data_IF_921075265922
#
_entry.id   IF_921075265922
#
_cell.length_a   1.000
_cell.length_b   1.000
_cell.length_c   1.000
_cell.angle_alpha   90.00
_cell.angle_beta   90.00
_cell.angle_gamma   90.00
#
_symmetry.space_group_name_H-M   'P 1'
#
loop_
_entity.id
_entity.type
_entity.pdbx_description
1 polymer ?
#
# COMPACT_ATOMS: atom_id res chain seq x y z
N UNK A 1 -20.16 -4.79 -49.54
CA UNK A 1 -19.74 -5.31 -48.58
C UNK A 1 -19.86 -4.93 -47.49
N UNK A 2 -20.62 -5.51 -46.43
CA UNK A 2 -20.89 -5.99 -45.39
C UNK A 2 -19.34 -5.73 -44.18
N UNK A 3 -18.69 -4.64 -43.70
CA UNK A 3 -18.18 -4.66 -42.47
C UNK A 3 -19.11 -4.66 -41.13
N UNK A 4 -19.83 -5.51 -40.78
CA UNK A 4 -20.25 -5.72 -39.52
C UNK A 4 -19.56 -6.65 -38.92
N UNK A 5 -18.19 -6.23 -38.35
CA UNK A 5 -17.19 -7.12 -37.30
C UNK A 5 -17.46 -5.95 -36.08
N UNK A 6 -18.35 -6.09 -34.80
CA UNK A 6 -18.04 -5.57 -33.96
C UNK A 6 -16.85 -5.83 -33.31
N UNK A 7 -16.01 -4.75 -33.79
CA UNK A 7 -14.59 -5.02 -32.88
C UNK A 7 -15.05 -5.70 -31.52
N UNK A 8 -14.69 -6.76 -30.81
CA UNK A 8 -14.40 -6.87 -29.47
C UNK A 8 -13.19 -6.53 -28.98
N UNK A 9 -13.68 -5.44 -28.33
CA UNK A 9 -12.99 -4.61 -27.40
C UNK A 9 -11.93 -5.80 -26.48
N UNK A 10 -10.39 -5.63 -26.69
CA UNK A 10 -9.96 -6.23 -25.40
C UNK A 10 -9.93 -5.96 -24.15
N UNK A 11 -10.30 -6.43 -22.73
CA UNK A 11 -10.05 -5.52 -21.45
C UNK A 11 -8.51 -5.39 -21.61
N UNK A 12 -8.03 -4.27 -20.61
CA UNK A 12 -7.39 -4.07 -20.39
C UNK A 12 -6.81 -4.08 -18.33
N UNK A 13 -5.88 -4.01 -18.11
CA UNK A 13 -5.47 -4.00 -16.37
C UNK A 13 -4.90 -2.28 -16.29
N UNK A 14 -5.90 -1.60 -15.32
CA UNK A 14 -5.27 -0.07 -15.02
C UNK A 14 -4.56 -0.58 -13.86
N UNK A 15 -3.39 0.05 -13.52
CA UNK A 15 -2.50 -0.86 -12.29
C UNK A 15 -1.97 1.25 -11.73
N UNK A 16 -2.53 1.18 -10.53
CA UNK A 16 -1.96 2.48 -9.42
C UNK A 16 -0.85 1.89 -8.84
N UNK A 17 0.23 2.77 -8.54
CA UNK A 17 1.23 2.70 -7.71
C UNK A 17 1.76 3.62 -6.84
N UNK A 18 0.99 3.93 -5.60
CA UNK A 18 1.27 4.87 -4.94
C UNK A 18 2.64 5.10 -3.97
N UNK A 19 3.64 5.81 -4.16
CA UNK A 19 4.47 6.21 -3.11
C UNK A 19 4.23 6.39 -2.03
N UNK A 20 5.04 5.91 -0.40
CA UNK A 20 4.68 7.07 0.45
C UNK A 20 5.83 8.30 0.79
N UNK A 21 5.67 8.84 1.81
CA UNK A 21 6.49 9.94 2.42
C UNK A 21 7.48 10.52 2.07
N UNK A 22 7.82 11.85 1.14
CA UNK A 22 8.88 11.85 0.81
C UNK A 22 10.06 11.04 -0.24
N UNK A 23 9.22 9.75 -0.30
CA UNK A 23 9.85 8.92 -1.42
C UNK A 23 9.44 9.74 -2.81
N UNK A 24 10.49 9.92 -3.22
CA UNK A 24 10.54 9.99 -4.59
C UNK A 24 11.96 9.14 -5.25
N UNK A 25 10.99 8.08 -5.57
CA UNK A 25 12.10 7.03 -6.58
C UNK A 25 12.60 7.53 -8.12
N UNK A 26 11.59 8.80 -8.76
CA UNK A 26 12.16 9.53 -9.95
C UNK A 26 13.05 10.71 -9.64
N UNK A 27 13.34 11.39 -8.66
CA UNK A 27 14.38 12.33 -7.30
C UNK A 27 15.76 11.69 -7.09
N UNK A 28 15.12 10.28 -6.78
CA UNK A 28 16.72 9.21 -6.23
C UNK A 28 17.52 8.72 -6.99
N UNK A 29 18.92 9.20 -7.26
CA UNK A 29 19.63 9.00 -8.34
C UNK A 29 20.10 7.44 -7.62
N UNK A 30 19.60 7.51 -6.45
CA UNK A 30 20.48 5.68 -5.90
C UNK A 30 19.50 4.90 -5.66
N UNK A 31 19.99 4.02 -6.95
CA UNK A 31 18.73 2.74 -7.27
C UNK A 31 18.59 2.20 -5.99
N UNK A 32 19.53 1.88 -5.20
CA UNK A 32 19.66 1.09 -3.63
C UNK A 32 18.34 1.64 -2.69
N UNK A 33 18.10 2.87 -2.66
CA UNK A 33 17.45 3.54 -2.00
C UNK A 33 16.21 3.28 -2.58
N UNK A 34 15.28 3.31 -3.95
CA UNK A 34 13.91 2.67 -4.19
C UNK A 34 12.98 1.71 -3.55
N UNK A 35 11.96 2.66 -3.09
CA UNK A 35 11.01 1.50 -2.40
C UNK A 35 10.50 0.65 -3.46
N UNK A 36 9.79 -0.58 -2.38
CA UNK A 36 9.26 -1.60 -3.38
C UNK A 36 8.09 -1.20 -3.99
N UNK A 37 7.10 0.51 -3.99
CA UNK A 37 6.36 0.53 -4.94
C UNK A 37 6.59 1.01 -5.94
N UNK A 38 8.10 2.03 -5.99
CA UNK A 38 8.59 1.76 -7.77
C UNK A 38 9.42 0.62 -8.02
N UNK A 39 9.72 -0.58 -7.24
CA UNK A 39 10.15 -1.36 -7.90
C UNK A 39 9.67 -2.85 -8.24
N UNK A 40 8.31 -2.09 -7.75
CA UNK A 40 7.04 -2.89 -8.19
C UNK A 40 6.35 -2.65 -9.86
N UNK A 41 6.45 -1.45 -9.92
CA UNK A 41 5.82 -0.73 -10.71
C UNK A 41 6.46 -1.14 -12.09
N UNK A 42 7.94 -0.70 -11.81
CA UNK A 42 8.86 -1.08 -13.27
C UNK A 42 9.37 -2.64 -13.08
N UNK A 43 8.52 -3.60 -11.94
CA UNK A 43 8.28 -5.04 -12.43
C UNK A 43 7.30 -5.00 -12.78
N UNK A 44 5.94 -4.75 -13.61
CA UNK A 44 4.86 -4.96 -13.98
C UNK A 44 5.40 -4.86 -15.28
N UNK A 45 4.76 -5.96 -16.70
CA UNK A 45 5.38 -5.46 -17.91
C UNK A 45 3.75 -4.36 -18.56
N UNK A 46 4.47 -4.11 -19.74
CA UNK A 46 3.91 -3.31 -20.49
C UNK A 46 2.44 -4.20 -20.73
N UNK A 47 2.55 -5.05 -21.17
CA UNK A 47 1.42 -6.73 -21.54
C UNK A 47 1.77 -7.87 -21.29
N UNK A 48 0.37 -8.50 -20.94
CA UNK A 48 0.68 -10.06 -20.52
C UNK A 48 -0.07 -11.08 -21.36
N UNK A 49 0.98 -11.77 -21.96
CA UNK A 49 1.48 -12.27 -23.29
C UNK A 49 0.81 -13.90 -23.08
N UNK A 50 0.49 -14.28 -21.84
CA UNK A 50 -0.33 -15.39 -21.49
C UNK A 50 -1.42 -15.62 -21.92
N UNK A 51 -2.23 -14.36 -22.78
CA UNK A 51 -3.55 -14.15 -23.29
C UNK A 51 -3.10 -14.04 -24.89
N UNK A 52 -4.29 -14.46 -25.86
CA UNK A 52 -4.26 -14.42 -27.12
C UNK A 52 -5.60 -13.61 -27.51
N UNK A 53 -5.67 -11.97 -27.91
CA UNK A 53 -4.59 -11.11 -28.32
C UNK A 53 -3.93 -10.83 -26.42
N UNK A 54 -2.52 -10.48 -26.76
CA UNK A 54 -1.85 -10.14 -24.84
C UNK A 54 -3.09 -8.65 -24.43
N UNK A 55 -2.83 -9.03 -23.20
CA UNK A 55 -3.95 -8.12 -22.52
C UNK A 55 -2.71 -6.86 -21.85
N UNK A 56 -3.44 -5.91 -22.67
CA UNK A 56 -2.32 -4.45 -22.29
C UNK A 56 -2.60 -3.87 -20.51
N UNK A 57 -1.30 -3.70 -19.92
CA UNK A 57 -0.99 -3.39 -18.84
C UNK A 57 -0.76 -2.34 -18.63
N UNK A 58 -1.43 -1.18 -17.95
CA UNK A 58 -1.16 0.26 -17.79
C UNK A 58 -0.72 0.53 -16.56
N UNK A 59 0.75 1.22 -16.38
CA UNK A 59 0.83 1.21 -15.12
C UNK A 59 1.06 2.80 -14.51
N UNK A 60 0.41 3.34 -13.76
CA UNK A 60 0.56 4.59 -13.55
C UNK A 60 1.09 4.73 -12.05
N UNK A 61 2.52 5.08 -11.94
CA UNK A 61 3.22 5.50 -10.61
C UNK A 61 3.06 7.10 -10.45
N UNK A 62 2.92 6.98 -8.64
CA UNK A 62 2.61 8.22 -8.01
C UNK A 62 3.81 8.30 -7.02
N UNK A 63 4.21 9.36 -7.28
CA UNK A 63 5.54 9.97 -6.24
C UNK A 63 4.78 10.38 -4.94
N UNK A 64 5.40 9.81 -3.71
CA UNK A 64 4.89 9.96 -2.83
C UNK A 64 4.57 11.68 -2.23
N UNK A 65 3.30 11.98 -1.57
CA UNK A 65 3.24 13.30 -0.71
C UNK A 65 4.60 13.87 -0.47
N UNK A 66 4.97 15.12 -0.71
CA UNK A 66 5.69 16.08 -0.38
C UNK A 66 6.54 16.18 -1.63
N UNK A 67 7.07 15.60 -2.30
CA UNK A 67 8.02 14.98 -3.17
C UNK A 67 8.07 16.45 -4.69
N UNK A 68 6.90 17.66 -4.77
CA UNK A 68 6.64 18.20 -5.72
C UNK A 68 7.18 19.43 -5.01
N UNK A 69 8.64 19.70 -5.78
CA UNK A 69 8.96 21.46 -6.21
C UNK A 69 8.05 22.24 -6.57
N UNK A 70 7.08 22.83 -5.83
CA UNK A 70 5.83 24.02 -6.34
C UNK A 70 6.48 25.60 -6.35
N UNK A 71 6.81 25.90 -7.34
CA UNK A 71 7.50 27.42 -7.02
C UNK A 71 6.22 28.44 -6.92
N UNK A 72 4.88 28.07 -6.27
CA UNK A 72 3.62 28.70 -6.09
C UNK A 72 3.46 28.70 -4.27
N UNK A 73 4.67 28.43 -3.51
CA UNK A 73 4.08 28.64 -1.99
C UNK A 73 4.03 30.17 -1.56
N UNK A 74 3.08 30.69 -1.60
CA UNK A 74 1.92 31.61 -0.94
C UNK A 74 0.33 31.57 -0.95
N UNK A 75 -0.53 30.93 0.02
CA UNK A 75 -1.77 31.13 -0.03
C UNK A 75 -2.23 29.26 -0.17
N UNK A 76 -1.69 28.61 0.40
CA UNK A 76 -2.35 27.37 0.92
C UNK A 76 -2.02 26.85 2.30
N UNK A 77 -3.10 27.30 3.69
CA UNK A 77 -2.61 26.65 4.91
C UNK A 77 -2.42 24.72 4.48
N UNK A 78 -0.95 24.44 4.49
CA UNK A 78 -0.85 23.18 3.71
C UNK A 78 -0.39 22.43 4.76
N UNK A 79 -1.08 22.25 5.84
CA UNK A 79 -0.55 20.91 6.58
C UNK A 79 -1.42 19.54 5.92
N UNK A 80 -0.87 19.00 5.80
CA UNK A 80 -0.87 17.28 5.12
C UNK A 80 -2.36 17.13 4.18
N UNK A 81 -3.42 17.51 4.61
CA UNK A 81 -4.84 17.14 4.01
C UNK A 81 -5.33 17.81 2.79
N UNK A 82 -4.58 18.64 2.77
CA UNK A 82 -4.73 19.06 1.04
C UNK A 82 -3.79 18.17 -0.25
N UNK A 83 -2.49 17.89 -0.06
CA UNK A 83 -2.12 17.31 -1.13
C UNK A 83 -2.36 15.70 -0.74
N UNK A 84 -2.82 15.05 0.17
CA UNK A 84 -3.61 13.60 0.39
C UNK A 84 -4.69 13.52 -0.43
N UNK A 85 -5.49 14.62 -0.35
CA UNK A 85 -6.75 14.53 -1.53
C UNK A 85 -6.18 15.00 -2.62
N UNK A 86 -5.48 15.65 -3.60
CA UNK A 86 -4.87 15.85 -4.66
C UNK A 86 -4.28 14.65 -5.49
N UNK A 87 -3.47 13.77 -4.05
CA UNK A 87 -3.27 12.44 -4.35
C UNK A 87 -3.97 11.54 -5.16
N UNK A 88 -4.94 11.60 -4.06
CA UNK A 88 -6.59 10.69 -4.34
C UNK A 88 -7.22 10.71 -5.45
N UNK A 89 -7.35 12.40 -5.55
CA UNK A 89 -7.80 12.80 -7.01
C UNK A 89 -7.59 12.31 -8.36
N UNK A 90 -5.71 12.56 -8.17
CA UNK A 90 -5.14 11.92 -9.37
C UNK A 90 -5.11 10.92 -9.61
N UNK A 91 -5.23 9.78 -9.09
CA UNK A 91 -5.39 8.06 -9.09
C UNK A 91 -6.68 7.66 -8.70
N UNK A 92 -7.52 8.12 -8.61
CA UNK A 92 -8.54 7.96 -9.24
C UNK A 92 -9.00 8.38 -10.51
N UNK A 93 -8.83 9.64 -10.56
CA UNK A 93 -8.99 10.08 -12.11
C UNK A 93 -8.51 9.34 -12.97
N UNK A 94 -6.93 8.93 -12.99
CA UNK A 94 -6.81 8.15 -13.99
C UNK A 94 -7.35 6.96 -14.46
N UNK A 95 -7.95 6.31 -13.40
CA UNK A 95 -8.54 5.35 -13.22
C UNK A 95 -9.68 5.64 -14.15
N UNK A 96 -10.52 6.51 -13.36
CA UNK A 96 -11.72 7.00 -14.36
C UNK A 96 -11.69 7.11 -15.74
N UNK A 97 -10.90 8.00 -15.94
CA UNK A 97 -11.06 8.76 -17.29
C UNK A 97 -10.34 7.44 -18.38
N UNK A 98 -9.93 6.23 -18.44
CA UNK A 98 -8.97 5.46 -18.47
C UNK A 98 -10.30 3.89 -18.60
N UNK A 99 -10.28 4.12 -17.62
CA UNK A 99 -11.40 3.15 -17.41
C UNK A 99 -12.69 3.11 -18.38
N UNK A 100 -12.87 1.38 -19.17
CA UNK A 100 -14.30 1.00 -19.67
C UNK A 100 -14.52 -0.20 -18.79
N UNK A 101 -15.98 -0.31 -18.75
CA UNK A 101 -16.39 -1.34 -18.34
C UNK A 101 -16.07 -2.92 -18.55
N UNK A 102 -15.44 -3.68 -17.69
CA UNK A 102 -14.86 -5.10 -17.62
C UNK A 102 -13.17 -4.61 -17.96
N UNK A 103 -12.75 -3.54 -18.10
CA UNK A 103 -11.44 -3.72 -17.08
C UNK A 103 -11.03 -3.76 -16.22
N UNK A 104 -10.17 -4.15 -15.93
CA UNK A 104 -9.54 -4.60 -14.37
C UNK A 104 -8.74 -3.65 -13.73
N UNK A 105 -9.01 -2.89 -12.38
CA UNK A 105 -8.01 -2.69 -11.77
C UNK A 105 -7.13 -3.14 -10.07
N UNK A 106 -5.96 -2.27 -10.05
CA UNK A 106 -5.18 -2.75 -9.19
C UNK A 106 -4.30 -1.80 -8.65
N UNK A 107 -4.69 -1.97 -7.15
CA UNK A 107 -4.02 -0.54 -6.56
C UNK A 107 -2.72 -1.05 -5.31
N UNK A 108 -1.73 -0.60 -5.41
CA UNK A 108 -0.71 -0.67 -4.80
C UNK A 108 -0.06 0.72 -4.10
N UNK A 109 0.88 0.58 -2.87
CA UNK A 109 1.51 1.05 -2.06
C UNK A 109 2.33 0.88 -0.89
N UNK A 110 2.73 2.17 -0.47
CA UNK A 110 3.54 2.01 0.86
C UNK A 110 3.24 3.15 1.80
N UNK A 111 3.26 2.98 2.78
CA UNK A 111 3.25 3.70 4.09
C UNK A 111 2.20 4.38 3.95
N UNK A 112 1.72 6.06 3.84
CA UNK A 112 0.74 7.01 3.16
C UNK A 112 0.09 6.56 1.66
N UNK A 113 1.64 6.66 0.75
CA UNK A 113 0.58 5.85 -0.46
C UNK A 113 -0.11 4.79 -0.30
N UNK A 114 0.25 3.78 0.60
CA UNK A 114 -0.44 2.44 0.65
C UNK A 114 -2.44 2.74 1.15
N UNK A 115 -1.95 3.86 2.07
CA UNK A 115 -3.43 4.70 2.36
C UNK A 115 -4.30 5.61 1.36
N UNK A 116 -3.26 6.09 0.26
CA UNK A 116 -3.91 6.56 -0.64
C UNK A 116 -4.67 5.45 -1.47
N UNK A 117 -4.01 4.46 -1.99
CA UNK A 117 -4.09 2.90 -2.65
C UNK A 117 -5.54 3.21 -1.80
N UNK A 118 -5.79 2.56 -0.61
CA UNK A 118 -6.95 2.35 0.06
C UNK A 118 -7.95 3.07 0.17
N UNK A 119 -7.70 4.47 0.08
CA UNK A 119 -8.27 5.41 -0.01
C UNK A 119 -9.22 5.52 -1.32
N UNK A 120 -8.51 5.35 -2.69
CA UNK A 120 -9.11 5.13 -4.05
C UNK A 120 -10.07 3.77 -4.08
N UNK A 121 -9.44 2.97 -3.82
CA UNK A 121 -10.44 1.86 -3.52
C UNK A 121 -11.66 1.81 -2.94
N UNK A 122 -11.80 2.65 -1.76
CA UNK A 122 -12.97 2.90 -0.69
C UNK A 122 -13.58 3.49 -1.71
N UNK A 123 -13.57 5.16 -2.54
CA UNK A 123 -14.24 5.67 -3.00
C UNK A 123 -14.52 5.17 -4.45
N UNK A 124 -13.96 4.15 -4.68
CA UNK A 124 -14.79 3.01 -6.05
C UNK A 124 -15.58 2.39 -5.38
N UNK A 125 -15.83 1.70 -4.26
CA UNK A 125 -16.65 0.66 -3.64
C UNK A 125 -17.83 1.45 -3.50
N UNK A 126 -17.49 3.20 -3.18
CA UNK A 126 -18.58 3.75 -2.36
C UNK A 126 -18.89 4.74 -3.73
N UNK A 127 -18.68 5.30 -4.76
CA UNK A 127 -19.65 5.88 -5.57
C UNK A 127 -19.00 5.21 -7.39
N UNK A 128 -18.26 4.03 -7.25
CA UNK A 128 -18.23 3.63 -8.54
C UNK A 128 -16.81 4.05 -9.00
N UNK A 129 -17.01 4.52 -10.62
CA UNK A 129 -16.09 5.29 -11.19
C UNK A 129 -16.43 6.60 -12.28
N UNK A 130 -16.35 7.57 -11.40
CA UNK A 130 -17.28 8.73 -12.01
C UNK A 130 -16.66 8.75 -13.18
N UNK A 131 -17.84 9.34 -14.65
CA UNK A 131 -17.38 9.48 -15.77
C UNK A 131 -17.03 11.27 -15.97
N UNK A 132 -16.71 11.43 -16.98
CA UNK A 132 -15.81 13.09 -17.60
C UNK A 132 -16.68 13.99 -16.69
N UNK A 133 -17.90 13.99 -16.63
CA UNK A 133 -18.70 15.23 -15.95
C UNK A 133 -19.14 14.93 -14.85
N UNK A 134 -19.40 13.73 -13.87
CA UNK A 134 -19.32 13.15 -12.81
C UNK A 134 -18.29 13.89 -12.20
N UNK A 135 -16.66 13.52 -12.56
CA UNK A 135 -15.69 14.18 -12.10
C UNK A 135 -15.77 15.56 -11.46
N UNK A 136 -16.39 16.69 -12.37
CA UNK A 136 -16.07 17.94 -11.65
C UNK A 136 -16.89 18.03 -10.51
N UNK A 137 -17.87 16.72 -9.39
CA UNK A 137 -18.16 16.78 -8.04
C UNK A 137 -17.44 15.92 -7.26
N UNK A 138 -15.89 15.60 -7.83
CA UNK A 138 -15.00 14.52 -7.26
C UNK A 138 -14.95 15.54 -5.78
N UNK A 139 -14.05 16.78 -5.70
CA UNK A 139 -13.79 17.27 -4.55
C UNK A 139 -14.90 17.52 -3.94
N UNK A 140 -16.15 17.48 -3.92
CA UNK A 140 -16.97 18.27 -3.12
C UNK A 140 -17.28 16.51 -2.60
N UNK A 141 -17.67 15.81 -3.62
CA UNK A 141 -17.77 14.33 -3.03
C UNK A 141 -16.77 13.66 -1.54
N UNK A 142 -15.36 14.06 -2.00
CA UNK A 142 -14.34 14.03 -1.00
C UNK A 142 -14.77 14.85 0.03
N UNK A 143 -14.58 16.19 0.07
CA UNK A 143 -15.37 16.68 0.90
C UNK A 143 -16.42 16.56 1.76
N UNK A 144 -17.52 16.03 1.34
CA UNK A 144 -18.79 15.52 2.28
C UNK A 144 -18.36 14.09 2.99
N UNK A 145 -17.51 13.40 2.69
CA UNK A 145 -17.36 12.14 3.30
C UNK A 145 -16.38 12.88 4.26
N UNK A 146 -15.50 13.75 4.35
CA UNK A 146 -14.58 14.32 5.38
C UNK A 146 -15.26 14.69 6.48
N UNK A 147 -16.05 15.28 6.24
CA UNK A 147 -17.50 15.62 6.93
C UNK A 147 -18.22 14.89 7.93
N UNK A 148 -18.92 14.28 7.23
CA UNK A 148 -19.54 12.77 7.26
C UNK A 148 -18.97 11.89 8.56
N UNK A 149 -17.52 12.19 8.74
CA UNK A 149 -16.28 11.09 9.28
C UNK A 149 -16.68 11.69 10.57
N UNK A 150 -16.21 13.47 10.57
CA UNK A 150 -16.24 14.17 11.81
C UNK A 150 -17.16 15.19 12.52
N UNK A 151 -18.40 14.71 11.59
CA UNK A 151 -20.05 15.12 12.57
C UNK A 151 -20.39 14.11 13.14
N UNK A 152 -20.77 14.80 14.73
CA UNK A 152 -21.68 14.24 15.36
C UNK A 152 -22.85 14.36 15.13
N UNK A 153 -23.29 15.46 14.57
CA UNK A 153 -24.75 16.02 14.33
C UNK A 153 -25.21 15.39 13.25
N UNK A 154 -26.10 14.74 13.69
CA UNK A 154 -27.48 14.04 13.33
C UNK A 154 -27.86 14.60 11.78
N UNK A 155 -28.36 16.14 12.20
CA UNK A 155 -28.73 16.87 11.00
C UNK A 155 -27.90 16.90 10.01
N UNK A 156 -26.64 17.44 10.43
CA UNK A 156 -25.20 17.39 9.18
C UNK A 156 -24.99 15.87 8.48
N UNK A 157 -24.84 14.99 9.22
CA UNK A 157 -24.87 13.84 9.00
C UNK A 157 -25.83 13.27 7.86
N UNK A 158 -27.28 13.75 8.00
CA UNK A 158 -28.65 13.73 7.58
C UNK A 158 -27.79 14.55 5.80
N UNK A 159 -27.82 15.82 5.91
CA UNK A 159 -27.66 16.48 4.79
C UNK A 159 -26.66 15.91 3.74
N UNK A 160 -25.49 15.41 4.63
CA UNK A 160 -24.26 15.19 3.53
C UNK A 160 -24.38 13.56 3.19
N UNK A 161 -24.87 13.02 3.66
CA UNK A 161 -26.07 11.96 3.47
C UNK A 161 -26.58 12.03 1.77
N UNK A 162 -27.54 12.93 1.99
CA UNK A 162 -28.69 13.38 0.98
C UNK A 162 -27.89 13.54 -0.17
N UNK A 163 -27.08 14.56 0.12
CA UNK A 163 -25.83 15.19 -1.22
C UNK A 163 -24.95 14.11 -1.77
N UNK A 164 -24.54 12.87 -1.56
CA UNK A 164 -23.86 11.99 -1.69
C UNK A 164 -25.17 11.37 -2.31
N UNK A 165 -26.18 11.12 -1.78
CA UNK A 165 -26.91 10.10 -2.19
C UNK A 165 -27.44 10.01 -4.17
N UNK A 166 -26.73 11.14 -4.94
CA UNK A 166 -26.81 10.94 -6.09
C UNK A 166 -25.85 9.89 -7.07
N UNK A 167 -24.45 9.97 -5.87
CA UNK A 167 -23.68 9.23 -6.27
C UNK A 167 -23.48 7.69 -5.40
N UNK A 168 -23.99 7.24 -4.73
CA UNK A 168 -24.15 6.10 -4.13
C UNK A 168 -25.56 5.31 -3.98
N UNK A 169 -26.44 5.85 -4.48
CA UNK A 169 -27.33 4.81 -4.98
C UNK A 169 -27.09 3.65 -5.73
N UNK A 170 -27.31 2.78 -5.61
CA UNK A 170 -27.43 1.25 -6.23
C UNK A 170 -27.15 1.31 -8.00
N UNK A 171 -28.30 2.26 -8.55
CA UNK A 171 -28.60 3.08 -10.40
C UNK A 171 -27.67 4.06 -10.10
N UNK A 172 -27.03 4.70 -9.57
CA UNK A 172 -25.81 5.52 -9.64
C UNK A 172 -25.10 5.19 -10.78
N UNK A 173 -24.74 6.38 -11.66
CA UNK A 173 -23.75 6.01 -13.09
C UNK A 173 -22.43 5.84 -12.88
N UNK A 174 -21.52 6.06 -11.86
CA UNK A 174 -20.22 5.29 -10.93
C UNK A 174 -20.20 4.10 -10.82
N UNK A 175 -21.43 3.56 -10.33
CA UNK A 175 -21.63 2.11 -9.40
C UNK A 175 -21.78 1.36 -10.89
N UNK A 176 -22.40 1.75 -11.80
CA UNK A 176 -23.31 1.09 -12.97
C UNK A 176 -22.24 0.93 -13.91
N UNK A 177 -20.76 1.61 -13.63
CA UNK A 177 -19.73 1.27 -14.35
C UNK A 177 -18.72 0.37 -14.11
N UNK A 178 -19.23 -0.09 -12.71
CA UNK A 178 -18.03 -1.38 -11.80
C UNK A 178 -18.76 -2.03 -11.86
N UNK A 179 -20.13 -2.34 -12.53
CA UNK A 179 -21.12 -3.89 -11.90
C UNK A 179 -20.83 -4.71 -11.79
N UNK A 180 -19.39 -5.10 -11.78
CA UNK A 180 -19.16 -6.38 -11.77
C UNK A 180 -19.18 -7.02 -9.59
N UNK A 181 -18.85 -8.44 -9.43
CA UNK A 181 -18.88 -8.72 -7.92
C UNK A 181 -17.71 -8.35 -7.13
N UNK A 182 -16.20 -7.70 -8.02
CA UNK A 182 -15.28 -7.44 -7.16
C UNK A 182 -15.06 -6.61 -8.96
N UNK A 183 -15.07 -5.08 -8.45
CA UNK A 183 -14.66 -3.83 -9.10
C UNK A 183 -13.03 -3.64 -8.85
N UNK A 184 -12.67 -4.13 -7.54
CA UNK A 184 -11.05 -4.27 -7.98
C UNK A 184 -10.68 -5.26 -7.48
N UNK A 185 -9.65 -6.16 -8.77
CA UNK A 185 -8.75 -7.34 -9.09
C UNK A 185 -8.10 -7.14 -7.31
N UNK A 186 -7.22 -6.43 -7.23
CA UNK A 186 -6.42 -6.12 -5.83
C UNK A 186 -6.17 -5.26 -5.49
N UNK A 187 -5.86 -4.98 -3.85
CA UNK A 187 -5.06 -4.13 -3.18
C UNK A 187 -3.60 -4.63 -2.59
N UNK A 188 -2.44 -4.48 -3.23
CA UNK A 188 -1.34 -4.97 -2.24
C UNK A 188 -0.45 -3.52 -1.53
N UNK A 189 -0.48 -3.75 -0.42
CA UNK A 189 0.12 -2.35 0.61
C UNK A 189 1.45 -3.14 0.92
N UNK A 190 2.39 -2.31 1.11
CA UNK A 190 3.61 -2.40 2.01
C UNK A 190 3.24 -1.62 3.51
N UNK A 191 3.02 -2.09 4.47
CA UNK A 191 3.17 -1.62 5.95
C UNK A 191 2.48 0.18 5.56
N UNK A 192 0.88 -0.03 5.98
CA UNK A 192 0.03 0.87 5.89
C UNK A 192 -0.09 2.34 7.40
N UNK A 193 0.63 3.36 7.10
CA UNK A 193 0.41 4.13 8.40
C UNK A 193 -0.65 5.56 8.05
N UNK A 194 -1.35 5.72 9.16
CA UNK A 194 -1.84 6.58 8.50
C UNK A 194 -1.71 7.98 8.43
N UNK A 195 -2.15 9.16 7.98
CA UNK A 195 -2.11 10.25 7.35
C UNK A 195 -2.70 11.46 8.26
N UNK A 196 -1.77 11.13 9.91
CA UNK A 196 -2.12 11.99 11.03
C UNK A 196 -0.80 12.99 10.87
N UNK A 197 -0.78 14.27 11.09
CA UNK A 197 0.39 14.97 10.62
C UNK A 197 1.58 15.02 11.59
N UNK A 198 2.55 16.15 12.14
CA UNK A 198 3.09 15.70 13.08
C UNK A 198 2.94 15.08 14.18
N UNK A 199 3.95 14.57 14.55
CA UNK A 199 3.99 13.74 15.81
C UNK A 199 2.50 14.18 16.83
N UNK A 200 2.55 13.00 17.32
CA UNK A 200 0.94 14.07 18.19
C UNK A 200 1.77 14.57 19.77
N UNK A 201 3.06 13.68 19.87
CA UNK A 201 3.97 14.38 20.68
C UNK A 201 4.64 15.87 20.42
N UNK A 202 4.30 16.39 19.10
CA UNK A 202 5.19 17.71 18.51
C UNK A 202 3.88 18.80 18.61
N UNK A 203 2.24 17.70 18.86
CA UNK A 203 1.21 18.54 18.39
C UNK A 203 -0.09 18.06 19.84
N UNK A 204 -0.28 19.39 20.44
CA UNK A 204 -1.31 19.11 21.32
C UNK A 204 -2.60 18.37 20.91
N UNK A 205 -2.74 17.04 21.30
CA UNK A 205 -3.63 15.87 21.69
C UNK A 205 -4.68 15.93 20.44
N UNK A 206 -4.30 15.54 18.84
CA UNK A 206 -5.38 15.21 18.37
C UNK A 206 -5.76 13.49 18.29
N UNK A 207 -7.03 14.00 18.70
CA UNK A 207 -7.49 12.46 18.82
C UNK A 207 -7.14 11.59 17.66
N UNK A 208 -7.07 10.37 17.40
CA UNK A 208 -6.89 9.73 16.66
C UNK A 208 -7.73 8.81 16.01
N UNK A 209 -7.80 9.16 14.71
CA UNK A 209 -8.60 9.58 13.96
C UNK A 209 -9.12 8.08 13.39
N UNK A 210 -10.34 7.48 14.06
CA UNK A 210 -10.51 6.04 13.79
C UNK A 210 -11.25 5.98 12.55
N UNK A 211 -11.49 6.99 11.57
CA UNK A 211 -12.45 6.70 10.41
C UNK A 211 -11.44 8.16 9.44
N UNK A 212 -11.03 7.33 8.59
CA UNK A 212 -10.37 7.53 6.99
C UNK A 212 -10.94 8.31 6.12
N UNK A 213 -11.24 9.69 6.58
CA UNK A 213 -12.37 10.29 5.48
C UNK A 213 -13.47 10.13 5.32
N UNK A 214 -14.02 9.38 6.80
CA UNK A 214 -15.43 8.78 6.56
C UNK A 214 -15.44 7.05 6.15
N UNK A 215 -14.51 6.60 6.00
CA UNK A 215 -14.27 4.94 5.73
C UNK A 215 -13.49 4.51 7.00
N UNK A 216 -13.89 3.06 7.78
CA UNK A 216 -13.53 2.61 9.18
C UNK A 216 -12.03 2.37 8.00
N UNK A 217 -11.19 2.76 8.69
CA UNK A 217 -9.12 2.42 8.36
C UNK A 217 -9.09 0.81 8.39
N UNK A 218 -9.85 0.28 8.73
CA UNK A 218 -9.67 -1.26 9.19
C UNK A 218 -10.35 -2.01 8.28
N UNK A 219 -11.45 -1.33 7.17
CA UNK A 219 -12.36 -2.13 6.67
C UNK A 219 -11.97 -2.15 5.30
N UNK A 220 -11.93 -3.89 5.37
CA UNK A 220 -11.83 -4.77 3.55
C UNK A 220 -13.48 -4.34 3.15
N UNK A 221 -13.53 -3.65 1.80
CA UNK A 221 -14.53 -3.19 0.60
C UNK A 221 -14.62 -4.94 0.44
N UNK A 222 -16.39 -4.89 0.43
CA UNK A 222 -15.96 -6.91 -0.21
C UNK A 222 -16.53 -6.80 -1.59
N UNK A 223 -16.21 -5.27 -2.74
CA UNK A 223 -15.86 -5.56 -3.74
C UNK A 223 -14.61 -5.28 -4.30
N UNK A 224 -13.70 -5.29 -2.88
CA UNK A 224 -12.18 -6.37 -3.59
C UNK A 224 -11.95 -7.62 -3.63
N UNK A 225 -11.12 -7.94 -4.76
CA UNK A 225 -11.49 -9.37 -4.62
C UNK A 225 -9.80 -10.25 -4.00
N UNK A 226 -8.65 -9.74 -4.18
CA UNK A 226 -7.57 -9.80 -2.94
C UNK A 226 -6.56 -8.42 -2.60
N UNK A 227 -6.35 -9.04 -1.12
CA UNK A 227 -5.52 -7.93 -0.76
C UNK A 227 -4.92 -8.71 0.09
N UNK A 228 -3.47 -7.54 -0.15
CA UNK A 228 -2.29 -8.46 0.27
C UNK A 228 -1.32 -7.16 1.26
N UNK A 229 -1.11 -7.66 2.10
CA UNK A 229 -0.82 -6.21 3.13
C UNK A 229 0.86 -7.07 3.75
N UNK A 230 2.14 -6.71 3.34
CA UNK A 230 3.23 -6.70 4.29
C UNK A 230 3.37 -5.83 5.31
N UNK A 231 3.75 -6.21 6.37
CA UNK A 231 3.43 -6.02 8.19
C UNK A 231 4.98 -5.95 8.74
N UNK A 232 5.60 -5.10 9.36
CA UNK A 232 6.72 -4.47 9.92
C UNK A 232 6.69 -5.03 11.14
N UNK A 233 7.26 -6.21 11.56
CA UNK A 233 7.54 -6.65 12.72
C UNK A 233 8.47 -5.91 13.83
N UNK A 234 9.13 -5.00 13.55
CA UNK A 234 10.15 -4.67 14.17
C UNK A 234 10.22 -2.92 14.19
N UNK A 235 9.08 -2.47 14.15
CA UNK A 235 8.91 -1.11 13.68
C UNK A 235 7.88 -0.89 15.29
N UNK A 236 8.49 0.21 15.94
CA UNK A 236 8.79 0.42 17.55
C UNK A 236 7.91 1.89 17.67
N UNK A 237 8.14 2.88 16.89
CA UNK A 237 7.30 3.95 17.02
C UNK A 237 5.92 4.02 17.00
N UNK A 238 5.03 4.75 18.16
CA UNK A 238 4.11 4.73 18.54
C UNK A 238 3.12 4.93 17.22
N UNK A 239 3.43 5.78 16.49
CA UNK A 239 2.80 6.62 15.82
C UNK A 239 3.16 6.02 13.83
N UNK A 240 3.78 5.03 14.25
CA UNK A 240 3.42 4.11 13.39
C UNK A 240 2.62 2.71 13.36
N UNK A 241 1.98 2.52 13.99
CA UNK A 241 0.76 1.60 14.85
C UNK A 241 0.09 1.25 12.94
N UNK A 242 0.19 -0.08 12.18
CA UNK A 242 -0.11 -0.28 10.82
C UNK A 242 -1.56 -0.24 11.02
N UNK A 243 -2.42 0.32 10.14
CA UNK A 243 -3.88 -0.13 10.04
C UNK A 243 -4.19 -1.21 9.26
N UNK A 244 -4.53 -2.58 9.63
CA UNK A 244 -4.73 -3.56 9.79
C UNK A 244 -5.95 -3.60 8.43
N UNK A 245 -5.76 -4.60 7.88
CA UNK A 245 -7.31 -5.31 7.34
C UNK A 245 -8.39 -5.55 8.15
N UNK A 246 -9.10 -5.61 8.13
CA UNK A 246 -10.71 -6.33 8.96
C UNK A 246 -11.35 -6.94 7.97
N UNK A 247 -11.92 -7.72 7.27
CA UNK A 247 -12.89 -8.17 6.66
C UNK A 247 -13.99 -8.70 7.14
N UNK A 248 -15.27 -8.21 6.54
CA UNK A 248 -16.50 -8.65 7.32
C UNK A 248 -16.42 -10.06 6.57
N UNK A 249 -17.30 -11.22 7.76
CA UNK A 249 -17.40 -12.49 7.53
C UNK A 249 -18.21 -12.76 6.20
N UNK A 250 -19.21 -11.86 6.12
CA UNK A 250 -20.03 -12.08 4.49
C UNK A 250 -18.74 -12.20 3.24
N UNK A 251 -18.50 -11.76 3.07
CA UNK A 251 -17.15 -11.63 2.26
C UNK A 251 -16.35 -12.44 1.94
N UNK A 252 -15.74 -13.67 2.88
CA UNK A 252 -15.34 -14.87 3.03
C UNK A 252 -16.27 -15.35 1.86
N UNK A 253 -17.43 -15.67 1.49
CA UNK A 253 -18.44 -16.59 0.66
C UNK A 253 -18.43 -16.19 -0.46
N UNK A 254 -17.88 -14.90 -0.63
CA UNK A 254 -18.01 -14.53 -2.05
C UNK A 254 -16.42 -15.22 -2.49
N UNK A 255 -15.41 -15.75 -1.73
CA UNK A 255 -14.53 -15.62 -2.31
C UNK A 255 -13.30 -15.25 -2.61
N UNK A 256 -13.41 -13.45 -1.61
CA UNK A 256 -12.30 -12.53 -0.98
C UNK A 256 -11.22 -13.10 -0.57
N UNK A 257 -10.24 -12.83 -1.17
CA UNK A 257 -8.76 -13.37 -0.67
C UNK A 257 -8.14 -12.13 0.55
N UNK A 258 -7.89 -12.30 1.47
CA UNK A 258 -7.04 -11.40 2.87
C UNK A 258 -5.83 -12.34 2.79
N UNK A 259 -4.76 -11.73 2.57
CA UNK A 259 -3.70 -12.14 3.32
C UNK A 259 -2.79 -11.01 4.11
N UNK A 260 -2.41 -10.98 5.41
CA UNK A 260 -2.03 -9.60 6.07
C UNK A 260 -0.21 -10.70 6.72
N UNK A 261 0.59 -10.16 6.24
CA UNK A 261 1.72 -11.31 6.60
C UNK A 261 2.92 -10.13 7.09
N UNK A 262 3.79 -10.88 8.27
CA UNK A 262 4.65 -10.16 9.27
C UNK A 262 6.12 -11.01 8.98
N UNK A 263 6.54 -9.86 8.44
CA UNK A 263 8.01 -9.60 8.26
C UNK A 263 8.68 -9.30 9.33
N UNK A 264 10.27 -9.48 9.27
CA UNK A 264 11.67 -9.24 10.03
C UNK A 264 11.78 -7.45 9.40
N UNK A 265 11.69 -6.23 10.34
CA UNK A 265 12.31 -5.78 10.04
C UNK A 265 11.27 -4.13 10.29
N UNK A 266 11.74 -3.21 10.20
CA UNK A 266 10.94 -1.93 10.49
C UNK A 266 9.66 -1.50 9.54
N UNK A 267 9.54 -0.11 9.58
CA UNK A 267 8.86 0.57 8.19
C UNK A 267 9.40 0.17 6.87
N UNK A 268 10.98 0.83 6.90
CA UNK A 268 11.03 1.00 5.32
C UNK A 268 11.83 -0.36 5.24
N UNK A 269 12.14 -1.27 6.00
CA UNK A 269 12.54 -2.86 5.58
C UNK A 269 11.50 -3.55 4.88
N UNK A 270 10.20 -2.60 5.23
CA UNK A 270 9.51 -3.45 4.76
C UNK A 270 8.89 -3.00 3.06
N UNK A 271 8.90 -1.60 3.40
CA UNK A 271 8.78 -0.48 1.94
C UNK A 271 9.54 -0.49 1.41
N UNK A 272 10.90 -0.38 1.69
CA UNK A 272 12.33 0.12 0.79
C UNK A 272 12.95 1.67 1.35
N UNK A 273 13.59 2.21 0.59
CA UNK A 273 14.15 3.81 1.18
C UNK A 273 15.77 3.13 1.78
N UNK A 274 15.76 1.78 2.59
CA UNK A 274 17.24 1.96 3.18
C UNK A 274 18.61 1.61 1.69
N UNK A 275 19.37 1.55 2.09
CA UNK A 275 20.84 1.08 0.83
C UNK A 275 20.98 -0.54 1.10
N UNK A 276 20.75 -1.06 2.89
CA UNK A 276 20.48 -2.74 2.77
C UNK A 276 19.07 -2.59 3.26
N UNK A 277 18.87 -3.53 1.73
CA UNK A 277 17.25 -3.98 1.53
C UNK A 277 17.18 -5.07 1.19
N UNK A 278 17.66 -6.12 1.75
CA UNK A 278 17.36 -7.33 1.95
C UNK A 278 16.15 -7.56 2.59
N UNK A 279 15.71 -7.14 3.18
CA UNK A 279 14.05 -7.19 4.16
C UNK A 279 13.05 -6.78 3.17
N UNK A 280 13.20 -5.48 2.36
CA UNK A 280 12.65 -5.41 1.87
C UNK A 280 12.73 -6.08 0.62
N UNK A 281 13.43 -6.48 -0.13
CA UNK A 281 13.49 -7.39 -1.28
C UNK A 281 12.48 -8.64 -1.09
N UNK A 282 12.45 -9.04 0.42
CA UNK A 282 11.81 -10.34 0.61
C UNK A 282 10.41 -10.09 0.41
N UNK A 283 10.06 -8.58 1.14
CA UNK A 283 8.70 -8.54 0.65
C UNK A 283 8.15 -8.10 -0.34
N UNK A 284 9.41 -7.46 -0.94
CA UNK A 284 8.67 -7.33 -3.03
C UNK A 284 8.95 -8.65 -3.37
N UNK A 285 9.45 -9.80 -3.13
CA UNK A 285 9.11 -11.14 -3.83
C UNK A 285 8.07 -11.73 -3.19
N UNK A 286 7.32 -11.86 -1.93
CA UNK A 286 6.62 -11.61 -1.72
C UNK A 286 5.32 -11.87 -2.11
N UNK A 287 5.46 -9.84 -2.13
CA UNK A 287 4.25 -9.12 -3.35
C UNK A 287 4.32 -10.05 -4.56
N UNK A 288 4.64 -9.70 -5.32
CA UNK A 288 5.53 -10.36 -6.50
C UNK A 288 4.69 -11.88 -6.55
N UNK A 289 4.83 -12.52 -5.72
CA UNK A 289 4.93 -14.17 -5.78
C UNK A 289 3.15 -14.20 -5.58
N UNK A 290 2.43 -13.23 -4.84
CA UNK A 290 0.94 -13.61 -4.83
C UNK A 290 0.12 -12.66 -6.12
N UNK A 291 0.71 -12.21 -6.85
CA UNK A 291 0.30 -11.39 -8.41
C UNK A 291 0.23 -11.90 -9.37
N UNK A 292 1.29 -12.72 -9.55
CA UNK A 292 2.05 -12.85 -10.34
C UNK A 292 1.05 -13.74 -11.70
N UNK A 293 0.03 -14.60 -10.65
CA UNK A 293 -0.95 -14.76 -11.72
C UNK A 293 -2.00 -14.08 -12.16
N UNK A 294 -2.03 -13.09 -11.80
CA UNK A 294 -2.81 -11.79 -12.04
C UNK A 294 -2.26 -10.94 -13.08
N UNK A 295 -0.57 -10.61 -12.62
CA UNK A 295 -0.24 -9.59 -13.34
C UNK A 295 1.45 -10.14 -13.91
N UNK A 296 1.17 -10.11 -15.48
CA UNK A 296 2.26 -10.19 -16.11
C UNK A 296 3.54 -9.55 -15.86
N UNK A 297 4.70 -9.82 -15.04
CA UNK A 297 6.17 -9.63 -14.68
C UNK A 297 7.35 -9.83 -15.33
N UNK A 298 7.97 -8.39 -15.33
CA UNK A 298 9.49 -8.64 -15.54
C UNK A 298 10.28 -9.49 -14.61
N UNK A 299 10.60 -10.62 -14.88
CA UNK A 299 11.67 -11.53 -14.31
C UNK A 299 12.84 -11.18 -14.55
N UNK A 300 13.02 -10.43 -15.36
CA UNK A 300 14.83 -10.04 -15.46
C UNK A 300 14.89 -8.90 -14.45
N UNK A 301 14.08 -7.74 -14.49
CA UNK A 301 13.98 -6.98 -13.91
C UNK A 301 13.95 -7.29 -12.42
N UNK A 302 13.34 -7.99 -12.18
CA UNK A 302 12.94 -8.81 -10.50
C UNK A 302 13.77 -9.36 -9.93
N UNK A 303 14.68 -10.37 -10.85
CA UNK A 303 15.73 -10.94 -10.18
C UNK A 303 17.17 -9.80 -10.09
N UNK A 304 16.91 -8.76 -11.00
CA UNK A 304 18.32 -7.79 -10.71
C UNK A 304 18.43 -6.59 -9.77
N UNK A 305 17.33 -6.60 -8.78
CA UNK A 305 16.69 -5.95 -7.67
C UNK A 305 17.85 -6.62 -6.26
N UNK A 306 17.67 -7.54 -5.88
CA UNK A 306 18.64 -8.13 -5.03
C UNK A 306 19.74 -7.91 -4.81
N UNK A 307 20.47 -6.88 -3.95
CA UNK A 307 21.77 -6.82 -3.52
C UNK A 307 22.64 -7.53 -2.21
N UNK A 308 22.21 -8.69 -1.75
CA UNK A 308 22.04 -9.07 -0.01
C UNK A 308 22.97 -9.16 0.52
N UNK A 309 23.34 -8.23 1.32
CA UNK A 309 24.40 -8.14 2.84
C UNK A 309 24.43 -9.17 3.35
N UNK A 310 23.28 -9.99 3.34
CA UNK A 310 22.75 -11.02 4.59
C UNK A 310 22.40 -12.73 3.85
N UNK A 311 22.15 -13.57 4.22
CA UNK A 311 21.63 -14.70 4.13
C UNK A 311 20.17 -14.25 4.19
N UNK A 312 19.34 -15.24 3.52
CA UNK A 312 17.78 -14.82 3.49
C UNK A 312 17.26 -14.61 4.77
N UNK A 313 16.72 -13.48 4.99
CA UNK A 313 15.86 -13.54 6.29
C UNK A 313 16.52 -13.26 7.58
N UNK A 314 18.01 -13.13 7.27
CA UNK A 314 18.90 -12.78 8.57
C UNK A 314 20.12 -10.96 8.70
N UNK A 315 19.36 -10.64 7.68
CA UNK A 315 19.66 -9.12 7.39
C UNK A 315 19.02 -8.20 8.94
N UNK A 316 20.39 -7.78 9.92
CA UNK A 316 19.53 -7.41 10.95
C UNK A 316 18.64 -6.13 10.44
N UNK A 317 17.58 -5.83 11.19
CA UNK A 317 16.41 -5.07 11.29
C UNK A 317 17.17 -3.68 11.55
N UNK A 318 16.96 -2.41 10.68
CA UNK A 318 17.19 -1.19 11.07
C UNK A 318 16.64 -0.64 12.14
N UNK A 319 17.26 0.26 12.64
CA UNK A 319 16.55 1.02 13.90
C UNK A 319 15.73 2.11 13.77
N UNK A 320 14.32 1.69 13.71
CA UNK A 320 13.30 2.91 13.36
C UNK A 320 13.65 4.32 14.17
N UNK A 321 13.73 3.98 15.37
CA UNK A 321 14.18 5.81 16.15
C UNK A 321 15.58 5.86 16.32
N UNK A 322 15.88 6.29 14.86
CA UNK A 322 17.20 7.36 14.75
C UNK A 322 17.19 8.53 14.65
N UNK A 323 17.98 9.82 14.57
CA UNK A 323 17.60 11.24 14.29
C UNK A 323 16.63 11.74 15.46
N UNK A 324 15.53 12.69 14.90
CA UNK A 324 14.65 13.11 15.29
C UNK A 324 13.73 12.26 15.99
N UNK A 325 13.15 10.88 15.35
CA UNK A 325 12.04 9.93 15.48
C UNK A 325 12.78 8.85 17.00
N UNK A 326 14.00 9.45 18.02
CA UNK A 326 14.66 8.66 19.10
C UNK A 326 14.08 9.51 19.90
N UNK A 327 12.90 10.38 19.61
CA UNK A 327 12.28 11.06 21.13
C UNK A 327 10.45 10.71 20.69
N UNK A 328 10.02 10.23 19.15
CA UNK A 328 9.02 9.47 19.56
C UNK A 328 8.61 8.18 20.39
N UNK A 329 7.36 7.84 21.03
CA UNK A 329 7.07 6.93 22.03
C UNK A 329 7.43 5.55 21.61
N UNK A 330 8.15 4.39 21.91
CA UNK A 330 7.84 3.25 22.13
C UNK A 330 6.77 2.48 22.21
N UNK A 331 6.82 1.55 21.10
CA UNK A 331 5.59 0.28 21.22
C UNK A 331 5.94 -0.76 20.70
N UNK A 332 5.60 -1.88 21.43
CA UNK A 332 5.64 -3.49 20.96
C UNK A 332 4.46 -3.29 20.40
N UNK A 333 4.65 -4.11 18.94
CA UNK A 333 3.83 -4.77 18.13
C UNK A 333 2.91 -6.04 18.97
N UNK A 334 1.69 -6.34 18.34
CA UNK A 334 1.40 -7.49 19.13
C UNK A 334 0.86 -8.39 17.99
N UNK A 335 1.60 -9.72 18.40
CA UNK A 335 1.87 -10.24 16.45
C UNK A 335 0.36 -11.74 16.88
N UNK A 336 0.22 -11.58 15.65
CA UNK A 336 -1.08 -12.90 15.71
C UNK A 336 -0.02 -14.27 15.85
N UNK A 337 -1.15 -14.56 17.12
CA UNK A 337 -0.44 -15.81 17.91
C UNK A 337 -1.19 -17.11 17.34
N UNK A 338 -2.38 -16.76 16.68
CA UNK A 338 -3.19 -17.56 15.69
C UNK A 338 -4.08 -17.29 14.46
N UNK A 339 -4.11 -17.52 13.37
CA UNK A 339 -5.08 -17.30 12.39
C UNK A 339 -6.19 -17.05 12.92
N UNK A 340 -6.81 -16.23 12.59
CA UNK A 340 -8.31 -15.76 12.60
C UNK A 340 -8.78 -15.54 11.03
N UNK A 341 -10.15 -15.33 11.10
CA UNK A 341 -10.73 -15.59 9.78
C UNK A 341 -11.26 -14.01 9.45
N UNK A 342 -11.11 -12.73 10.34
CA UNK A 342 -11.49 -11.45 10.43
C UNK A 342 -9.92 -10.44 9.41
N UNK A 343 -8.91 -10.90 10.37
CA UNK A 343 -7.91 -10.19 9.88
C UNK A 343 -6.90 -11.65 8.98
N UNK A 344 -6.80 -12.68 8.92
CA UNK A 344 -5.93 -13.60 8.07
C UNK A 344 -4.36 -13.36 8.45
N UNK A 345 -3.96 -13.03 9.64
CA UNK A 345 -2.57 -12.20 9.91
C UNK A 345 -1.86 -14.15 9.84
N UNK A 346 -0.52 -14.19 9.32
CA UNK A 346 0.42 -15.15 9.41
C UNK A 346 2.41 -14.61 9.34
N UNK A 347 2.73 -15.24 9.99
CA UNK A 347 4.44 -14.12 9.78
C UNK A 347 4.68 -15.35 8.35
N UNK A 348 5.91 -14.71 8.12
CA UNK A 348 6.92 -15.31 7.06
C UNK A 348 7.95 -16.05 7.39
N UNK A 349 8.47 -17.17 6.76
CA UNK A 349 9.25 -17.84 7.23
C UNK A 349 10.69 -17.49 7.46
N UNK A 350 10.96 -15.88 6.40
CA UNK A 350 12.44 -15.64 6.79
C UNK A 350 12.27 -14.55 8.23
N UNK A 351 11.45 -14.59 8.95
CA UNK A 351 11.44 -13.71 10.55
C UNK A 351 12.25 -15.23 11.09
N UNK A 352 12.08 -16.83 10.72
CA UNK A 352 12.94 -17.62 11.96
C UNK A 352 14.03 -17.32 11.34
N UNK A 353 14.98 -16.78 10.77
CA UNK A 353 15.99 -16.61 10.46
C UNK A 353 16.93 -15.43 11.24
N UNK A 354 15.88 -14.60 11.79
CA UNK A 354 16.24 -13.53 12.67
C UNK A 354 17.50 -13.88 13.97
N UNK A 355 18.27 -13.02 13.99
CA UNK A 355 19.15 -13.81 15.39
C UNK A 355 17.89 -13.13 16.71
N UNK A 356 17.38 -12.69 16.28
CA UNK A 356 16.00 -12.80 18.03
C UNK A 356 14.79 -12.89 17.96
N UNK A 357 13.98 -13.83 18.04
CA UNK A 357 13.07 -13.94 17.95
C UNK A 357 11.83 -13.02 19.07
N UNK A 358 10.53 -12.77 18.38
CA UNK A 358 9.75 -12.69 20.11
C UNK A 358 8.85 -13.66 20.73
N UNK A 359 9.46 -13.49 21.87
CA UNK A 359 8.94 -14.99 22.85
C UNK A 359 8.07 -14.99 22.47
N UNK A 360 6.41 -14.57 22.63
CA UNK A 360 5.40 -14.62 22.29
C UNK A 360 5.42 -15.82 21.18
N UNK A 361 6.14 -15.51 19.88
CA UNK A 361 5.96 -16.64 18.64
C UNK A 361 7.43 -17.69 18.74
N UNK A 362 7.83 -17.48 19.94
CA UNK A 362 8.61 -19.37 20.17
C UNK A 362 7.78 -19.96 20.89
N UNK A 363 7.38 -19.54 22.10
CA UNK A 363 5.99 -20.30 22.35
C UNK A 363 4.99 -20.44 22.14
N UNK A 364 4.55 -19.36 20.95
CA UNK A 364 3.30 -20.28 20.34
C UNK A 364 3.51 -21.04 19.27
N UNK A 365 4.88 -21.10 18.54
CA UNK A 365 4.82 -22.25 17.60
C UNK A 365 5.59 -24.01 18.78
N UNK A 366 6.32 -23.49 20.02
CA UNK A 366 6.14 -24.52 20.15
C UNK A 366 5.19 -25.19 21.04
N UNK A 367 3.57 -24.19 21.12
CA UNK A 367 2.65 -24.51 21.04
C UNK A 367 1.92 -25.77 19.97
N UNK A 368 2.50 -25.45 19.11
CA UNK A 368 2.04 -26.21 17.59
C UNK A 368 1.53 -25.40 16.96
N UNK A 369 0.96 -23.86 17.20
CA UNK A 369 0.18 -22.77 16.82
C UNK A 369 0.61 -22.69 15.25
N UNK A 370 -0.35 -23.08 14.12
CA UNK A 370 1.08 -22.93 12.59
C UNK A 370 0.42 -21.63 11.91
N UNK A 371 1.32 -20.04 12.40
CA UNK A 371 1.08 -18.77 11.75
C UNK A 371 2.64 -18.29 10.94
N UNK A 372 3.30 -19.35 10.80
CA UNK A 372 4.08 -19.24 9.82
C UNK A 372 3.59 -19.78 8.27
N UNK A 373 3.93 -19.01 7.46
CA UNK A 373 3.45 -19.46 5.98
C UNK A 373 4.55 -20.17 5.69
N UNK A 374 4.64 -20.99 4.72
CA UNK A 374 5.25 -21.51 3.57
C UNK A 374 5.52 -20.53 2.87
N UNK A 375 6.72 -20.68 2.23
CA UNK A 375 7.52 -19.51 0.73
C UNK A 375 6.86 -20.35 -0.62
N UNK A 376 6.06 -19.18 -1.09
CA UNK A 376 5.43 -19.78 -2.84
C UNK A 376 6.61 -20.24 -3.41
N UNK A 377 6.43 -20.77 -4.60
CA UNK A 377 7.10 -21.34 -5.45
C UNK A 377 8.32 -19.95 -5.84
N UNK A 378 7.87 -19.44 -6.16
CA UNK A 378 8.85 -18.00 -6.59
C UNK A 378 9.79 -17.13 -5.68
N UNK A 379 9.34 -17.58 -4.04
CA UNK A 379 9.96 -17.00 -2.79
C UNK A 379 11.08 -17.98 -2.80
N UNK A 380 11.18 -19.56 -3.30
CA UNK A 380 11.49 -20.64 -3.25
C UNK A 380 12.90 -20.36 -3.76
N UNK A 381 12.65 -19.77 -5.72
CA UNK A 381 13.52 -19.99 -6.19
C UNK A 381 14.36 -18.71 -6.18
N UNK A 382 13.53 -17.60 -5.71
CA UNK A 382 14.68 -16.55 -4.92
C UNK A 382 15.61 -16.99 -3.35
N UNK A 383 15.31 -17.63 -2.91
CA UNK A 383 16.18 -18.52 -1.78
C UNK A 383 16.92 -18.96 -2.31
N UNK A 384 16.70 -20.11 -3.06
CA UNK A 384 17.48 -20.57 -3.38
C UNK A 384 19.14 -20.33 -4.41
N UNK A 385 19.28 -19.13 -4.43
CA UNK A 385 19.79 -18.22 -5.33
C UNK A 385 19.89 -16.93 -4.59
N UNK A 386 19.96 -17.33 -3.55
CA UNK A 386 20.18 -16.47 -2.83
C UNK A 386 21.92 -16.22 -1.93
N UNK A 387 22.63 -14.90 -2.94
CA UNK A 387 24.22 -14.99 -2.56
C UNK A 387 24.46 -14.00 -1.67
N UNK A 388 25.23 -13.80 -1.19
CA UNK A 388 25.54 -12.51 -0.16
C UNK A 388 26.60 -11.83 -1.38
N UNK A 389 26.82 -10.51 -1.74
CA UNK A 389 27.67 -9.64 -2.79
C UNK A 389 27.91 -8.39 -1.99
N UNK A 390 27.81 -8.71 -1.17
CA UNK A 390 28.39 -7.18 -0.41
C UNK A 390 28.43 -7.30 0.83
N UNK A 391 29.48 -6.52 1.42
CA UNK A 391 29.68 -6.23 3.26
C UNK A 391 28.23 -5.20 3.16
N UNK A 392 27.58 -5.40 4.44
CA UNK A 392 26.80 -4.30 5.18
C UNK A 392 27.23 -3.37 5.37
N UNK A 393 26.62 -1.90 5.27
CA UNK A 393 27.53 -0.44 4.99
C UNK A 393 27.01 -0.12 6.60
N UNK A 394 28.49 -0.09 7.52
CA UNK A 394 28.61 0.61 8.83
C UNK A 394 28.35 2.02 8.26
N UNK A 395 27.35 2.90 8.16
CA UNK A 395 26.88 4.05 7.88
C UNK A 395 27.77 4.70 9.40
N UNK A 396 28.96 5.69 9.63
CA UNK A 396 29.39 6.01 10.99
C UNK A 396 28.78 7.21 11.08
N UNK A 397 28.72 7.50 12.09
CA UNK A 397 27.64 8.75 12.87
C UNK A 397 27.92 9.99 12.05
N UNK A 398 29.45 10.22 11.66
CA UNK A 398 30.00 11.84 11.30
C UNK A 398 29.39 11.83 9.75
N UNK A 399 29.37 10.73 8.98
CA UNK A 399 28.56 11.53 8.08
C UNK A 399 27.17 11.95 7.35
N UNK A 400 26.34 11.51 8.58
CA UNK A 400 24.95 11.56 8.41
C UNK A 400 24.73 13.63 8.53
N UNK A 401 25.65 13.80 9.24
CA UNK A 401 25.50 15.49 9.15
C UNK A 401 25.83 16.39 8.03
N UNK A 402 26.00 15.65 6.60
CA UNK A 402 26.02 16.36 5.48
C UNK A 402 24.72 15.88 4.53
N UNK A 403 24.21 14.83 4.98
CA UNK A 403 22.65 14.45 4.21
C UNK A 403 21.54 14.78 5.56
N UNK A 404 21.43 16.46 5.09
CA UNK A 404 20.02 17.36 6.14
C UNK A 404 18.76 16.49 5.60
N UNK A 405 19.01 15.93 4.19
CA UNK A 405 17.63 14.75 3.83
C UNK A 405 17.45 13.73 4.37
N UNK A 406 18.38 13.43 4.39
CA UNK A 406 18.09 11.14 5.21
C UNK A 406 17.17 11.76 6.72
N UNK A 407 17.37 12.26 7.64
CA UNK A 407 17.03 12.81 8.91
C UNK A 407 15.06 13.23 8.45
N UNK A 408 14.37 13.56 7.24
CA UNK A 408 13.13 13.84 7.17
C UNK A 408 12.29 12.38 6.23
N UNK A 409 13.76 11.37 6.08
CA UNK A 409 12.82 10.10 6.04
C UNK A 409 12.37 9.21 6.74
N UNK A 410 12.58 9.93 8.45
CA UNK A 410 12.60 8.97 9.47
C UNK A 410 11.47 9.79 10.08
N UNK A 411 10.94 11.08 9.88
CA UNK A 411 10.01 11.58 10.67
C UNK A 411 8.39 11.64 9.62
N UNK A 412 7.85 10.86 10.18
CA UNK A 412 6.68 11.09 9.37
C UNK A 412 6.29 11.62 8.50
#
# INVERSE_FOLDING_TARGET
MSLSGTAVRSTKRLIVCCDGTWQDGVLTQDRLLYTNTLRLARTIMNEDTRFDPPIQQIVFYQSGIGTERNLYDEYVDATTGGTLADKVEEAYAFIALNYFPGDEIFLFGFSRGAYTARMVAMFIGAIGLLDRKDMDNFARIFIAYQRLAKSDNEQERQLLTDELHAFTKPDAHGLQRVNNPFSIKCVGVFETVGSLGLPDELTLDLKKATLVFGFPDKALGGHIERAYHALALNETRRDFDCAKYERAHQSVNKGQILKQCWFGGCHSDIGGGYRDHDLADITLIWMAANIQDMLSLDMEYLRSVPSPVATWGSQKPHNPRTGLASLFFATERKLPLCMDNITNETIHSSVLEQAALPSALVDAMAAGHTVVEVLLPLEEEFKAKWIVEREPQDVPLSLARKHFIQDYCIIA
#
